data_IF_048259926131
#
_entry.id   IF_048259926131
#
_cell.length_a   1.000
_cell.length_b   1.000
_cell.length_c   1.000
_cell.angle_alpha   90.00
_cell.angle_beta   90.00
_cell.angle_gamma   90.00
#
_symmetry.space_group_name_H-M   'P 1'
#
loop_
_entity.id
_entity.type
_entity.pdbx_description
1 polymer ?
#
# COMPACT_ATOMS: atom_id res chain seq x y z
N UNK A 1 -6.58 9.08 25.68
CA UNK A 1 -7.12 9.31 24.33
C UNK A 1 -8.87 9.85 24.64
N UNK A 2 -9.05 10.71 23.92
CA UNK A 2 -10.27 11.54 23.91
C UNK A 2 -11.14 10.56 23.83
N UNK A 3 -11.15 9.77 22.51
CA UNK A 3 -12.71 9.32 22.16
C UNK A 3 -12.84 8.34 23.54
N UNK A 4 -11.68 7.94 24.43
CA UNK A 4 -12.48 6.79 25.57
C UNK A 4 -12.41 7.42 26.71
N UNK A 5 -12.03 8.57 26.78
CA UNK A 5 -12.71 9.68 28.18
C UNK A 5 -13.69 10.04 27.74
N UNK A 6 -14.16 10.40 26.72
CA UNK A 6 -15.53 10.82 25.93
C UNK A 6 -16.32 10.06 25.80
N UNK A 7 -16.03 8.98 25.79
CA UNK A 7 -17.03 7.73 25.27
C UNK A 7 -17.74 8.06 23.84
N UNK A 8 -16.68 8.62 22.87
CA UNK A 8 -17.04 8.20 21.82
C UNK A 8 -16.93 7.16 21.03
N UNK A 9 -17.93 6.21 20.26
CA UNK A 9 -17.62 5.36 19.96
C UNK A 9 -16.44 5.15 18.26
N UNK A 10 -15.91 4.24 18.73
CA UNK A 10 -14.41 3.93 17.55
C UNK A 10 -15.30 2.99 16.64
N UNK A 11 -14.99 2.90 14.79
CA UNK A 11 -15.20 1.97 13.86
C UNK A 11 -13.59 2.25 13.38
N UNK A 12 -13.30 0.93 12.84
CA UNK A 12 -11.79 0.88 11.73
C UNK A 12 -11.68 1.72 10.60
N UNK A 13 -10.74 2.64 10.53
CA UNK A 13 -10.63 3.32 9.26
C UNK A 13 -9.79 2.63 8.06
N UNK A 14 -10.76 2.32 6.98
CA UNK A 14 -10.06 1.78 5.75
C UNK A 14 -9.05 3.14 5.33
N UNK A 15 -7.76 3.08 5.58
CA UNK A 15 -6.81 3.85 5.16
C UNK A 15 -6.39 3.35 3.76
N UNK A 16 -5.64 1.85 4.12
CA UNK A 16 -5.13 0.99 2.73
C UNK A 16 -6.26 0.30 2.26
N UNK A 17 -6.96 0.86 0.98
CA UNK A 17 -7.39 0.18 -0.61
C UNK A 17 -7.00 -0.18 -1.15
N UNK A 18 -6.43 -1.19 -1.18
CA UNK A 18 -5.52 -1.89 -2.32
C UNK A 18 -6.86 -2.12 -3.69
N UNK A 19 -7.84 -1.73 -3.81
CA UNK A 19 -9.26 -1.79 -4.55
C UNK A 19 -9.05 -0.54 -5.20
N UNK A 20 -8.54 0.50 -4.46
CA UNK A 20 -8.98 1.85 -4.82
C UNK A 20 -7.93 1.94 -6.51
N UNK A 21 -8.12 3.04 -7.31
CA UNK A 21 -7.82 3.32 -9.03
C UNK A 21 -7.06 4.52 -8.27
N UNK A 22 -5.83 3.89 -9.24
CA UNK A 22 -4.55 4.60 -9.42
C UNK A 22 -4.32 5.67 -10.70
N UNK A 23 -4.72 6.70 -11.11
CA UNK A 23 -4.39 7.42 -12.27
C UNK A 23 -3.24 8.27 -12.53
N UNK A 24 -2.49 8.22 -13.68
CA UNK A 24 -1.84 8.98 -13.70
C UNK A 24 -1.66 9.21 -15.54
N UNK A 25 -1.50 10.32 -15.75
CA UNK A 25 -1.38 10.80 -17.57
C UNK A 25 -0.22 10.12 -18.28
N UNK A 26 1.05 10.68 -17.35
CA UNK A 26 1.99 9.81 -17.54
C UNK A 26 2.38 8.29 -17.98
N UNK A 27 1.49 7.59 -16.94
CA UNK A 27 1.41 5.99 -16.79
C UNK A 27 0.45 5.32 -17.25
N UNK A 28 0.47 4.01 -17.57
CA UNK A 28 -0.49 2.98 -17.51
C UNK A 28 -1.31 3.38 -18.98
N UNK A 29 -0.71 4.01 -19.99
CA UNK A 29 -1.27 4.63 -21.39
C UNK A 29 -2.75 5.45 -20.80
N UNK A 30 -2.45 6.33 -19.40
CA UNK A 30 -3.82 7.05 -19.19
C UNK A 30 -4.76 6.46 -18.66
N UNK A 31 -4.81 5.16 -18.75
CA UNK A 31 -5.80 3.87 -17.80
C UNK A 31 -5.74 4.27 -16.33
N UNK A 32 -6.68 4.13 -15.80
CA UNK A 32 -6.71 3.53 -14.10
C UNK A 32 -6.53 2.48 -13.77
N UNK A 33 -5.50 2.36 -13.02
CA UNK A 33 -5.28 0.45 -12.74
C UNK A 33 -5.41 0.27 -11.01
N UNK A 34 -5.67 -0.60 -10.64
CA UNK A 34 -5.98 -0.57 -8.70
C UNK A 34 -4.33 -0.74 -8.25
N UNK A 35 -4.58 0.19 -7.24
CA UNK A 35 -3.41 -0.07 -6.13
C UNK A 35 -2.73 -0.96 -5.89
N UNK A 36 -3.47 -2.38 -5.57
CA UNK A 36 -2.81 -3.83 -5.83
C UNK A 36 -2.10 -3.95 -7.19
N UNK A 37 -2.30 -3.77 -8.26
CA UNK A 37 -1.42 -3.92 -9.49
C UNK A 37 0.08 -3.09 -9.37
N UNK A 38 0.17 -1.97 -8.67
CA UNK A 38 1.16 -1.11 -8.88
C UNK A 38 2.06 -1.96 -7.81
N UNK A 39 1.49 -1.61 -6.39
CA UNK A 39 2.11 -2.80 -5.22
C UNK A 39 2.77 -3.87 -5.84
N UNK A 40 2.14 -5.18 -6.41
CA UNK A 40 2.73 -6.18 -6.79
C UNK A 40 4.14 -5.79 -8.39
N UNK A 41 3.68 -5.22 -8.78
CA UNK A 41 4.37 -4.72 -10.03
C UNK A 41 5.73 -4.06 -9.31
N UNK A 42 5.45 -3.33 -8.31
CA UNK A 42 6.75 -2.61 -8.22
C UNK A 42 7.89 -3.23 -7.26
N UNK A 43 7.12 -4.39 -6.15
CA UNK A 43 7.77 -5.05 -5.57
C UNK A 43 8.17 -6.54 -6.19
N UNK A 44 7.50 -6.70 -7.52
CA UNK A 44 8.36 -8.13 -8.15
C UNK A 44 9.48 -6.96 -9.43
N UNK A 45 9.32 -6.33 -9.39
CA UNK A 45 10.36 -5.62 -10.47
C UNK A 45 11.55 -5.33 -9.46
N UNK A 46 11.39 -4.56 -8.60
CA UNK A 46 12.43 -4.67 -7.21
C UNK A 46 13.34 -5.74 -6.66
N UNK A 47 12.38 -6.64 -6.97
CA UNK A 47 13.18 -8.22 -6.36
C UNK A 47 13.41 -8.33 -7.70
N UNK A 48 13.18 -8.31 -9.05
CA UNK A 48 13.95 -9.20 -10.10
C UNK A 48 15.10 -8.40 -10.04
N UNK A 49 15.41 -7.51 -10.13
CA UNK A 49 15.91 -6.42 -9.90
C UNK A 49 17.57 -6.63 -9.56
N UNK A 50 16.94 -6.80 -8.39
CA UNK A 50 18.15 -7.33 -7.17
C UNK A 50 18.64 -8.89 -7.22
N UNK A 51 17.22 -9.26 -7.61
CA UNK A 51 17.73 -10.93 -7.59
C UNK A 51 18.84 -11.33 -9.25
N UNK A 52 18.68 -10.43 -10.34
CA UNK A 52 19.26 -10.53 -11.24
C UNK A 52 20.94 -10.00 -10.96
N UNK A 53 20.98 -8.73 -10.47
CA UNK A 53 22.35 -8.31 -9.87
C UNK A 53 23.11 -9.38 -8.97
N UNK A 54 22.74 -9.75 -7.68
CA UNK A 54 23.23 -10.75 -7.22
C UNK A 54 23.23 -12.08 -8.12
N UNK A 55 22.63 -12.55 -8.91
CA UNK A 55 23.13 -13.70 -10.02
C UNK A 55 24.09 -13.49 -10.76
N UNK A 56 24.15 -11.89 -11.05
CA UNK A 56 25.38 -11.74 -11.96
C UNK A 56 26.57 -11.24 -11.22
N UNK A 57 26.74 -11.41 -9.76
CA UNK A 57 27.59 -11.58 -8.96
C UNK A 57 28.40 -9.90 -8.22
N UNK A 58 26.89 -8.70 -8.45
CA UNK A 58 27.70 -7.89 -8.43
C UNK A 58 27.76 -7.42 -6.93
N UNK A 59 27.50 -8.36 -5.90
CA UNK A 59 27.11 -8.27 -4.76
C UNK A 59 28.12 -9.56 -3.72
N UNK A 60 29.44 -10.01 -4.72
CA UNK A 60 29.65 -11.43 -4.43
C UNK A 60 30.65 -11.12 -2.81
N UNK A 61 31.04 -9.78 -2.54
CA UNK A 61 31.65 -9.04 -1.56
C UNK A 61 30.78 -9.29 -0.30
N UNK A 62 29.61 -9.15 -0.62
CA UNK A 62 28.74 -9.23 0.67
C UNK A 62 27.91 -10.15 0.94
N UNK A 63 28.21 -11.33 0.58
CA UNK A 63 27.10 -12.62 0.41
C UNK A 63 27.99 -13.58 0.15
N UNK A 64 28.38 -14.51 1.10
CA UNK A 64 28.75 -16.02 0.59
C UNK A 64 27.70 -16.79 -0.16
N UNK A 65 28.20 -17.96 -0.81
CA UNK A 65 27.82 -18.45 -1.73
C UNK A 65 26.04 -19.12 -1.31
N UNK A 66 25.97 -19.58 0.46
CA UNK A 66 25.11 -19.92 0.82
C UNK A 66 24.11 -18.85 1.22
N UNK A 67 24.79 -17.56 1.90
CA UNK A 67 23.81 -16.36 1.90
C UNK A 67 23.22 -15.96 0.31
N UNK A 68 23.75 -16.07 -0.38
CA UNK A 68 23.24 -15.38 -1.42
C UNK A 68 22.20 -16.30 -1.97
N UNK A 69 22.18 -17.52 -1.87
CA UNK A 69 21.55 -18.52 -2.34
C UNK A 69 19.94 -18.46 -1.63
N UNK A 70 19.91 -18.04 -0.22
CA UNK A 70 19.08 -17.86 0.72
C UNK A 70 18.54 -16.60 0.46
N UNK A 71 18.92 -15.21 0.19
CA UNK A 71 18.81 -14.10 -0.46
C UNK A 71 17.89 -14.24 -1.21
N UNK A 72 18.70 -15.23 -2.38
CA UNK A 72 17.86 -15.01 -4.11
C UNK A 72 16.38 -15.98 -3.73
N UNK A 73 16.71 -16.52 -3.02
CA UNK A 73 15.00 -17.41 -2.19
C UNK A 73 14.37 -16.53 -1.87
N UNK A 74 14.75 -15.24 -0.97
CA UNK A 74 13.32 -14.45 -0.40
C UNK A 74 12.89 -13.51 -1.60
N UNK A 75 13.87 -13.20 -2.39
CA UNK A 75 13.59 -12.13 -3.52
C UNK A 75 12.50 -12.64 -4.24
N UNK A 76 12.89 -14.10 -4.61
CA UNK A 76 11.80 -15.00 -5.19
C UNK A 76 10.27 -14.94 -4.81
N UNK A 77 10.21 -15.14 -3.68
CA UNK A 77 9.16 -15.09 -3.13
C UNK A 77 8.42 -13.80 -3.02
N UNK A 78 9.02 -13.16 -2.21
CA UNK A 78 8.82 -11.55 -2.00
C UNK A 78 8.20 -10.95 -3.65
N UNK A 79 9.46 -10.67 -4.53
CA UNK A 79 8.87 -10.55 -5.83
C UNK A 79 7.58 -11.22 -6.58
N UNK A 80 7.32 -12.49 -6.10
CA UNK A 80 6.46 -13.20 -7.06
C UNK A 80 7.15 -13.85 -8.80
N UNK A 81 8.68 -14.01 -8.57
CA UNK A 81 9.19 -14.74 -9.66
C UNK A 81 9.29 -16.18 -10.20
N UNK A 82 9.57 -16.13 -11.16
CA UNK A 82 9.02 -17.88 -11.70
C UNK A 82 11.20 -18.22 -11.34
N UNK A 83 11.24 -19.27 -11.59
CA UNK A 83 12.66 -19.85 -11.28
C UNK A 83 13.85 -19.04 -12.08
N UNK A 84 14.09 -18.29 -13.26
CA UNK A 84 14.81 -17.16 -13.70
C UNK A 84 14.52 -15.91 -13.67
N UNK A 85 14.21 -15.83 -12.26
CA UNK A 85 14.10 -14.29 -11.48
C UNK A 85 13.46 -13.21 -12.51
N UNK A 86 12.23 -13.64 -13.29
CA UNK A 86 11.40 -12.94 -13.99
C UNK A 86 9.89 -12.94 -13.29
N UNK A 87 9.59 -11.59 -13.37
CA UNK A 87 8.16 -11.17 -13.28
C UNK A 87 7.23 -11.33 -14.12
N UNK A 88 6.27 -12.62 -14.25
CA UNK A 88 5.65 -13.09 -15.27
C UNK A 88 4.13 -12.61 -14.99
N UNK A 89 3.73 -12.59 -13.63
CA UNK A 89 2.30 -12.15 -13.35
C UNK A 89 2.18 -12.80 -11.59
N UNK A 90 1.26 -12.33 -11.17
CA UNK A 90 0.93 -12.77 -9.68
C UNK A 90 -0.59 -12.43 -9.32
N UNK A 91 -1.14 -13.60 -8.89
CA UNK A 91 -2.48 -13.12 -8.18
C UNK A 91 -2.10 -12.39 -7.01
N UNK A 92 -1.24 -11.63 -6.92
CA UNK A 92 -1.07 -10.52 -5.72
C UNK A 92 -1.61 -9.03 -6.37
N UNK A 93 -1.25 -8.91 -7.45
CA UNK A 93 -1.78 -7.91 -8.33
C UNK A 93 -3.14 -8.08 -8.90
N UNK A 94 -3.85 -8.88 -9.03
CA UNK A 94 -5.35 -9.59 -9.68
C UNK A 94 -5.24 -10.63 -10.73
N UNK A 95 -6.07 -11.07 -10.88
CA UNK A 95 -6.62 -11.84 -12.32
C UNK A 95 -6.97 -11.57 -13.65
N UNK A 96 -6.00 -12.30 -14.51
CA UNK A 96 -6.84 -11.91 -15.85
C UNK A 96 -8.29 -12.66 -16.28
N UNK A 97 -8.11 -13.79 -15.56
CA UNK A 97 -9.47 -14.99 -15.52
C UNK A 97 -9.77 -15.43 -13.97
N UNK A 98 -11.02 -15.41 -13.36
CA UNK A 98 -10.66 -15.97 -12.14
C UNK A 98 -11.45 -17.72 -12.75
N UNK A 99 -10.79 -18.16 -11.63
CA UNK A 99 -10.98 -20.00 -11.69
C UNK A 99 -12.30 -19.96 -11.77
N UNK A 100 -13.09 -21.20 -12.59
CA UNK A 100 -14.66 -21.36 -12.35
C UNK A 100 -14.50 -23.06 -13.17
N UNK A 101 -15.35 -23.63 -12.38
CA UNK A 101 -14.99 -25.23 -12.69
C UNK A 101 -13.67 -26.48 -12.30
N UNK A 102 -13.54 -26.46 -13.99
CA UNK A 102 -11.70 -27.47 -13.35
C UNK A 102 -10.68 -25.92 -14.21
N UNK A 103 -11.17 -24.63 -14.55
CA UNK A 103 -10.49 -23.50 -14.64
C UNK A 103 -9.10 -23.07 -13.69
N UNK A 104 -7.96 -23.20 -13.51
CA UNK A 104 -7.31 -22.48 -12.41
C UNK A 104 -7.20 -21.04 -12.92
N UNK A 105 -7.03 -20.37 -11.45
CA UNK A 105 -7.14 -19.03 -12.22
C UNK A 105 -5.79 -18.32 -12.52
N UNK A 106 -5.82 -17.15 -13.54
CA UNK A 106 -4.88 -16.43 -14.41
C UNK A 106 -4.48 -15.42 -13.75
N UNK A 107 -3.03 -15.10 -13.66
CA UNK A 107 -2.75 -14.12 -12.58
C UNK A 107 -3.09 -12.73 -13.98
N UNK A 108 -2.99 -11.71 -13.60
CA UNK A 108 -3.02 -10.42 -14.34
C UNK A 108 -1.51 -10.20 -15.13
N UNK A 109 -1.66 -9.45 -16.07
CA UNK A 109 0.55 -9.43 -16.68
C UNK A 109 0.79 -8.70 -15.74
N UNK A 110 1.80 -8.53 -15.26
CA UNK A 110 1.90 -7.21 -14.54
C UNK A 110 2.55 -6.00 -15.18
N UNK A 111 2.11 -4.85 -14.47
CA UNK A 111 2.37 -3.10 -14.79
C UNK A 111 3.63 -2.89 -15.82
N UNK A 112 3.99 -2.04 -16.44
CA UNK A 112 5.04 -2.13 -17.45
C UNK A 112 6.09 -1.75 -16.10
N UNK A 113 7.17 -2.01 -16.30
CA UNK A 113 7.97 -1.57 -15.06
C UNK A 113 8.59 0.09 -14.93
N UNK A 114 8.73 0.47 -16.15
CA UNK A 114 8.72 2.29 -15.91
C UNK A 114 7.68 2.95 -16.07
N UNK A 115 6.46 2.25 -16.07
CA UNK A 115 5.30 3.09 -15.51
C UNK A 115 5.24 2.83 -13.74
N UNK A 116 5.92 1.97 -13.14
CA UNK A 116 5.53 2.03 -11.48
C UNK A 116 6.92 2.25 -11.14
N UNK A 117 7.97 2.60 -11.72
CA UNK A 117 9.42 2.96 -10.90
C UNK A 117 10.25 3.51 -11.81
N UNK A 118 9.70 4.81 -12.54
CA UNK A 118 10.23 6.30 -13.02
C UNK A 118 9.36 7.48 -12.75
N UNK A 119 8.18 6.99 -12.39
CA UNK A 119 6.90 8.30 -12.12
C UNK A 119 6.69 8.12 -10.89
N UNK A 120 7.51 9.38 -9.81
CA UNK A 120 7.56 9.98 -8.49
C UNK A 120 6.02 9.47 -7.80
N UNK A 121 4.96 9.78 -8.24
CA UNK A 121 3.48 9.58 -7.45
C UNK A 121 3.18 8.28 -7.68
N UNK A 122 3.40 7.88 -8.44
CA UNK A 122 3.39 5.87 -8.70
C UNK A 122 4.21 5.20 -7.40
N UNK A 123 5.71 5.59 -7.40
CA UNK A 123 6.81 4.98 -6.84
C UNK A 123 6.03 5.41 -5.11
N UNK A 124 5.33 6.49 -4.83
CA UNK A 124 4.97 6.49 -3.37
C UNK A 124 4.01 5.54 -3.18
N UNK A 125 3.23 4.97 -3.71
CA UNK A 125 1.85 3.95 -3.46
C UNK A 125 2.40 2.79 -2.77
N UNK A 126 3.70 2.16 -2.68
CA UNK A 126 3.78 1.09 -1.94
C UNK A 126 4.44 1.61 -0.25
N UNK A 127 4.69 2.14 -0.52
CA UNK A 127 5.27 3.03 0.75
C UNK A 127 4.46 4.19 1.81
N UNK A 128 3.53 4.81 0.68
CA UNK A 128 2.11 5.65 1.70
C UNK A 128 2.02 5.09 3.52
N UNK A 129 1.68 3.14 2.38
CA UNK A 129 1.24 2.48 4.42
C UNK A 129 1.63 2.62 4.87
N UNK A 130 3.26 2.34 5.28
CA UNK A 130 4.05 2.03 5.55
C UNK A 130 4.51 2.89 6.58
N UNK A 131 4.09 4.62 6.53
CA UNK A 131 4.18 5.44 7.89
C UNK A 131 4.05 5.08 8.72
N UNK A 132 4.45 5.63 9.93
CA UNK A 132 3.73 5.37 11.51
C UNK A 132 2.80 5.97 11.32
N UNK A 133 2.32 7.24 11.01
CA UNK A 133 0.99 7.67 10.78
C UNK A 133 0.03 6.93 9.84
N UNK A 134 0.45 6.61 8.95
CA UNK A 134 -0.72 5.37 8.33
C UNK A 134 -0.63 4.17 8.43
N UNK A 135 -0.21 3.81 9.40
CA UNK A 135 -0.03 2.46 10.13
C UNK A 135 -1.19 1.71 10.22
N UNK A 136 -2.13 0.16 9.78
CA UNK A 136 -2.91 -0.19 10.19
C UNK A 136 -2.79 -0.51 11.77
N UNK A 137 -3.91 -0.85 12.45
CA UNK A 137 -5.60 -0.41 12.10
C UNK A 137 -5.73 0.45 12.93
N UNK A 138 -5.69 1.64 11.49
CA UNK A 138 -6.30 3.18 12.02
C UNK A 138 -7.72 3.09 12.83
N UNK A 139 -8.38 4.54 13.76
CA UNK A 139 -9.84 3.92 14.16
C UNK A 139 -10.14 5.58 13.85
N UNK A 140 -11.68 5.71 13.49
CA UNK A 140 -12.13 6.99 13.18
C UNK A 140 -13.45 6.75 14.11
N UNK A 141 -14.22 8.08 14.42
CA UNK A 141 -14.89 8.49 15.48
C UNK A 141 -16.15 7.76 14.72
N UNK A 142 -17.17 6.87 15.48
CA UNK A 142 -18.71 6.47 14.14
C UNK A 142 -19.24 7.81 14.06
N UNK A 143 -19.51 8.27 13.02
CA UNK A 143 -20.61 9.16 12.31
C UNK A 143 -19.52 10.70 12.11
N UNK A 144 -18.03 10.86 12.36
CA UNK A 144 -17.35 11.97 11.86
C UNK A 144 -16.38 12.15 12.77
N UNK A 145 -15.55 12.96 12.59
CA UNK A 145 -14.31 13.79 13.83
C UNK A 145 -15.09 14.72 14.28
N UNK A 146 -16.34 15.09 13.97
CA UNK A 146 -17.12 16.22 14.91
C UNK A 146 -17.44 15.70 15.83
N UNK A 147 -18.17 14.12 16.20
CA UNK A 147 -18.24 13.53 16.68
C UNK A 147 -17.08 14.04 18.43
N UNK A 148 -16.35 13.99 18.21
CA UNK A 148 -15.16 14.64 19.46
C UNK A 148 -15.21 16.06 20.00
N UNK A 149 -15.80 16.96 19.38
CA UNK A 149 -15.57 18.37 19.61
C UNK A 149 -16.91 18.43 20.13
N UNK A 150 -18.44 17.40 19.94
CA UNK A 150 -20.08 17.23 20.30
C UNK A 150 -19.41 17.03 22.19
N UNK A 151 -18.81 15.88 21.96
CA UNK A 151 -19.02 15.19 23.43
C UNK A 151 -17.94 15.98 24.07
N UNK A 152 -17.13 17.03 23.60
CA UNK A 152 -16.63 17.89 24.80
C UNK A 152 -17.38 19.04 24.94
N UNK A 153 -18.40 19.69 23.86
CA UNK A 153 -19.85 20.50 24.44
C UNK A 153 -19.78 19.95 25.50
N UNK A 154 -20.56 18.50 25.00
CA UNK A 154 -21.62 17.99 26.26
C UNK A 154 -21.09 18.21 27.51
N UNK A 155 -19.50 17.59 27.58
CA UNK A 155 -19.24 18.41 28.81
C UNK A 155 -18.89 19.05 29.65
N UNK A 156 -18.72 20.15 28.72
CA UNK A 156 -18.47 21.61 28.93
C UNK A 156 -20.28 22.57 29.49
N UNK A 157 -20.90 22.08 29.21
CA UNK A 157 -22.58 22.16 29.26
C UNK A 157 -22.79 23.94 28.87
N UNK A 158 -23.08 24.69 29.79
CA UNK A 158 -23.31 26.19 29.52
C UNK A 158 -21.93 27.26 29.42
N UNK A 159 -20.89 26.94 28.77
CA UNK A 159 -19.69 27.65 28.83
C UNK A 159 -19.26 28.29 27.47
N UNK A 160 -20.18 27.65 26.33
CA UNK A 160 -19.76 27.72 24.84
C UNK A 160 -20.62 28.79 24.59
N UNK A 161 -20.12 29.94 23.71
CA UNK A 161 -20.46 30.85 22.64
C UNK A 161 -20.26 30.48 21.32
N UNK A 162 -21.48 30.15 20.90
CA UNK A 162 -21.55 29.94 19.75
C UNK A 162 -21.36 30.81 18.64
N UNK A 163 -20.96 31.22 17.44
CA UNK A 163 -20.47 32.24 16.41
C UNK A 163 -19.88 33.15 17.29
N UNK A 164 -18.88 33.16 17.94
CA UNK A 164 -18.09 34.26 18.46
C UNK A 164 -16.58 33.88 17.57
N UNK A 165 -16.52 35.00 17.10
CA UNK A 165 -15.30 35.12 16.74
C UNK A 165 -13.89 35.60 17.80
N UNK A 166 -12.99 34.50 17.76
CA UNK A 166 -11.89 35.03 18.25
C UNK A 166 -10.53 35.40 17.53
N UNK A 167 -10.89 36.63 17.93
CA UNK A 167 -9.97 38.05 17.16
C UNK A 167 -8.30 38.36 18.34
N UNK A 168 -8.08 37.36 19.19
CA UNK A 168 -6.97 37.08 19.65
C UNK A 168 -7.11 36.38 21.12
N UNK A 169 -5.88 35.87 20.95
CA UNK A 169 -5.11 34.82 22.52
C UNK A 169 -3.77 35.88 23.31
#
# INVERSE_FOLDING_TARGET
NYCSELNVPLQAFVNDNRGAYIHSASAFGGKPVRAREVIAAMRGNISQLLAKSLNAGALDDEFTAGERAFVLAVLKDHGALNDFFQLTGTTRGGLAARSGGLSPDVPATPLERNDVMLDANIAFVPSFVESYNQAATMMQPVGGMDRIAYAFAEQLQAEIFYGAEVSGI
#
